data_IF_004580819046
#
_entry.id   IF_004580819046
#
_cell.length_a   1.000
_cell.length_b   1.000
_cell.length_c   1.000
_cell.angle_alpha   90.00
_cell.angle_beta   90.00
_cell.angle_gamma   90.00
#
_symmetry.space_group_name_H-M   'P 1'
#
loop_
_entity.id
_entity.type
_entity.pdbx_description
1 polymer ?
#
# COMPACT_ATOMS: atom_id res chain seq x y z
N UNK A 1 -7.26 -9.35 -26.83
CA UNK A 1 -6.13 -8.70 -27.45
C UNK A 1 -4.85 -8.15 -26.03
N UNK A 2 -3.76 -9.09 -26.81
CA UNK A 2 -2.48 -10.07 -25.81
C UNK A 2 -2.23 -8.28 -24.62
N UNK A 3 -1.83 -8.80 -23.26
CA UNK A 3 -1.24 -7.94 -22.29
C UNK A 3 0.12 -7.80 -22.22
N UNK A 4 0.70 -7.88 -23.55
CA UNK A 4 2.23 -7.84 -23.27
C UNK A 4 2.73 -6.51 -23.05
N UNK A 5 3.19 -6.16 -21.81
CA UNK A 5 4.16 -4.92 -21.79
C UNK A 5 5.19 -5.16 -23.05
N UNK A 6 4.77 -4.58 -24.04
CA UNK A 6 5.41 -3.81 -25.30
C UNK A 6 6.26 -4.88 -25.49
N UNK A 7 5.72 -6.22 -26.53
CA UNK A 7 6.42 -7.03 -27.39
C UNK A 7 6.45 -6.50 -28.48
N UNK A 8 5.66 -5.59 -29.50
CA UNK A 8 5.50 -5.28 -31.16
C UNK A 8 5.72 -3.86 -31.22
N UNK A 9 5.96 -2.85 -30.33
CA UNK A 9 6.76 -1.66 -30.16
C UNK A 9 7.55 -1.12 -29.92
N UNK A 10 8.42 -1.91 -28.93
CA UNK A 10 9.63 -0.74 -28.05
C UNK A 10 9.59 -1.51 -26.50
N UNK A 11 10.29 -2.79 -26.64
CA UNK A 11 11.18 -3.42 -25.39
C UNK A 11 11.54 -2.43 -24.34
N UNK A 12 10.49 -1.97 -22.97
CA UNK A 12 11.41 -1.62 -21.80
C UNK A 12 12.40 -2.98 -21.85
N UNK A 13 13.08 -2.19 -21.32
CA UNK A 13 14.22 -3.27 -20.80
C UNK A 13 13.54 -3.72 -19.00
N UNK A 14 12.54 -3.11 -18.92
CA UNK A 14 11.34 -3.54 -17.12
C UNK A 14 10.25 -3.97 -17.98
N UNK A 15 10.56 -5.03 -18.88
CA UNK A 15 9.38 -5.70 -19.33
C UNK A 15 8.85 -7.06 -18.39
N UNK A 16 8.11 -8.21 -18.98
CA UNK A 16 7.80 -9.50 -18.24
C UNK A 16 8.94 -10.09 -17.61
N UNK A 17 10.29 -10.09 -18.52
CA UNK A 17 10.98 -10.62 -17.81
C UNK A 17 11.50 -10.40 -16.71
N UNK A 18 12.10 -9.13 -16.87
CA UNK A 18 12.39 -8.40 -15.93
C UNK A 18 11.82 -8.67 -14.06
N UNK A 19 10.45 -8.08 -14.71
CA UNK A 19 9.70 -8.07 -13.44
C UNK A 19 9.25 -9.43 -13.08
N UNK A 20 8.74 -10.77 -13.68
CA UNK A 20 8.74 -12.28 -12.81
C UNK A 20 10.42 -12.42 -12.11
N UNK A 21 11.22 -12.09 -12.89
CA UNK A 21 12.54 -12.53 -12.41
C UNK A 21 12.60 -11.92 -10.76
N UNK A 22 12.60 -10.42 -10.59
CA UNK A 22 12.80 -9.67 -9.60
C UNK A 22 11.18 -10.15 -8.78
N UNK A 23 9.85 -10.49 -9.04
CA UNK A 23 9.14 -11.35 -8.20
C UNK A 23 9.71 -12.20 -7.45
N UNK A 24 10.06 -13.33 -8.12
CA UNK A 24 10.54 -14.46 -7.79
C UNK A 24 11.72 -14.39 -6.89
N UNK A 25 12.56 -13.36 -7.13
CA UNK A 25 13.91 -12.69 -5.86
C UNK A 25 12.99 -12.43 -4.75
N UNK A 26 11.73 -11.32 -4.69
CA UNK A 26 11.50 -10.37 -4.19
C UNK A 26 10.43 -12.10 -3.00
N UNK A 27 9.95 -13.20 -3.33
CA UNK A 27 9.12 -13.94 -2.73
C UNK A 27 10.41 -14.81 -2.19
N UNK A 28 11.46 -15.27 -2.37
CA UNK A 28 12.31 -15.99 -1.92
C UNK A 28 12.56 -15.34 -0.72
N UNK A 29 13.08 -14.17 -0.42
CA UNK A 29 13.61 -13.61 0.30
C UNK A 29 12.43 -13.17 1.67
N UNK A 30 11.01 -13.07 1.04
CA UNK A 30 9.68 -12.95 2.04
C UNK A 30 9.62 -14.15 2.97
N UNK A 31 10.31 -15.66 2.46
CA UNK A 31 10.00 -16.58 2.76
C UNK A 31 11.27 -16.89 4.25
N UNK A 32 11.91 -15.83 4.23
CA UNK A 32 12.66 -15.94 5.72
C UNK A 32 11.79 -15.44 6.94
N UNK A 33 10.68 -15.10 6.61
CA UNK A 33 9.82 -13.89 7.53
C UNK A 33 9.04 -14.99 8.46
N UNK A 34 8.86 -16.50 8.42
CA UNK A 34 8.19 -17.57 8.62
C UNK A 34 8.58 -17.75 10.22
N UNK A 35 8.00 -17.31 11.18
CA UNK A 35 8.36 -17.79 12.37
C UNK A 35 7.43 -19.42 13.38
N UNK A 36 8.05 -20.26 13.86
CA UNK A 36 7.20 -20.84 14.40
C UNK A 36 6.24 -20.69 15.38
N UNK A 37 6.23 -19.70 16.06
CA UNK A 37 4.90 -19.17 16.74
C UNK A 37 4.20 -18.32 16.30
N UNK A 38 3.56 -18.64 14.99
CA UNK A 38 2.22 -18.26 14.41
C UNK A 38 3.18 -16.93 13.77
N UNK A 39 2.67 -16.70 12.36
CA UNK A 39 3.08 -15.26 11.53
C UNK A 39 4.23 -15.04 10.89
N UNK A 40 4.62 -14.06 10.74
CA UNK A 40 5.73 -13.24 10.37
C UNK A 40 6.50 -12.42 10.97
N UNK A 41 7.54 -12.58 11.13
CA UNK A 41 8.44 -11.57 11.98
C UNK A 41 9.17 -10.52 10.75
N UNK A 42 9.56 -9.40 11.83
CA UNK A 42 10.48 -8.28 11.25
C UNK A 42 11.62 -8.82 10.49
N UNK A 43 11.93 -8.88 9.23
CA UNK A 43 12.82 -8.90 8.67
C UNK A 43 14.04 -7.93 8.67
N UNK A 44 15.18 -8.13 9.14
CA UNK A 44 16.10 -7.38 8.83
C UNK A 44 17.06 -7.15 7.55
N UNK A 45 17.82 -5.90 7.38
CA UNK A 45 18.51 -5.67 6.25
C UNK A 45 18.92 -6.95 5.06
N UNK A 46 19.14 -8.26 5.70
CA UNK A 46 20.35 -9.82 5.57
C UNK A 46 19.13 -10.98 5.50
N UNK A 47 17.23 -10.16 5.29
CA UNK A 47 16.22 -11.15 5.08
C UNK A 47 15.83 -12.06 6.58
N UNK A 48 16.93 -11.72 7.34
CA UNK A 48 16.87 -12.87 9.02
C UNK A 48 15.79 -12.19 9.43
N UNK A 49 15.10 -12.77 10.55
CA UNK A 49 14.07 -12.46 11.57
C UNK A 49 14.80 -11.50 12.52
N UNK A 50 14.67 -10.18 12.60
CA UNK A 50 14.88 -9.40 14.03
C UNK A 50 14.13 -9.68 15.03
N UNK A 51 15.01 -10.63 16.17
CA UNK A 51 14.19 -10.77 17.08
C UNK A 51 14.57 -9.56 18.26
N UNK A 52 14.49 -8.90 17.91
CA UNK A 52 14.39 -7.39 18.76
C UNK A 52 13.29 -6.59 18.11
N UNK A 53 12.73 -6.89 17.28
CA UNK A 53 11.81 -6.65 16.72
C UNK A 53 10.15 -6.96 16.96
N UNK A 54 8.98 -6.60 17.41
CA UNK A 54 7.87 -7.19 17.71
C UNK A 54 7.50 -7.87 16.41
N UNK A 55 6.20 -8.21 16.05
CA UNK A 55 4.98 -8.96 14.88
C UNK A 55 4.94 -7.90 15.10
N UNK A 56 4.49 -7.10 13.74
CA UNK A 56 3.40 -5.92 13.62
C UNK A 56 2.32 -6.52 12.86
N UNK A 57 1.40 -6.05 13.04
CA UNK A 57 -0.16 -6.46 12.26
C UNK A 57 -0.11 -6.00 10.78
N UNK A 58 0.24 -5.02 10.63
CA UNK A 58 0.19 -4.50 9.14
C UNK A 58 1.51 -5.44 8.13
N UNK A 59 2.31 -5.60 8.97
CA UNK A 59 3.53 -6.65 8.35
C UNK A 59 3.06 -8.18 8.21
N UNK A 60 2.22 -8.63 9.07
CA UNK A 60 1.51 -9.96 8.80
C UNK A 60 0.43 -10.06 7.81
N UNK A 61 -0.32 -8.61 7.36
CA UNK A 61 -1.10 -8.38 6.20
C UNK A 61 -0.69 -8.41 4.93
N UNK A 62 0.46 -7.64 5.08
CA UNK A 62 1.60 -7.53 4.00
C UNK A 62 1.54 -8.85 3.39
N UNK A 63 2.27 -9.68 3.76
CA UNK A 63 3.08 -10.92 3.98
C UNK A 63 2.46 -11.58 3.37
N UNK A 64 0.98 -12.02 4.21
CA UNK A 64 -0.68 -12.69 3.58
C UNK A 64 -0.55 -12.16 2.26
N UNK A 65 -0.84 -10.86 1.91
CA UNK A 65 -1.26 -10.62 0.38
C UNK A 65 -0.08 -10.75 -0.91
N UNK A 66 0.87 -10.74 -0.28
CA UNK A 66 2.18 -10.67 -1.27
C UNK A 66 1.96 -12.32 -1.61
N UNK A 67 1.96 -13.03 -0.29
CA UNK A 67 1.96 -14.92 -0.80
C UNK A 67 0.35 -15.38 -1.43
N UNK A 68 -0.48 -14.86 -1.16
CA UNK A 68 -1.75 -14.82 -1.47
C UNK A 68 -1.70 -14.63 -3.23
N UNK A 69 -1.08 -13.29 -3.51
CA UNK A 69 -1.36 -13.14 -5.24
C UNK A 69 -0.60 -13.84 -5.95
N UNK A 70 0.73 -14.33 -5.51
CA UNK A 70 1.68 -15.02 -6.18
C UNK A 70 1.19 -16.38 -6.09
N UNK A 71 0.59 -17.32 -4.95
CA UNK A 71 -0.24 -18.29 -5.22
C UNK A 71 -1.33 -18.25 -6.22
N UNK A 72 -2.04 -17.47 -5.91
CA UNK A 72 -3.42 -17.27 -6.93
C UNK A 72 -2.41 -17.23 -8.34
N UNK A 73 -1.53 -16.28 -8.76
CA UNK A 73 -0.87 -16.10 -10.05
C UNK A 73 -0.13 -17.91 -10.45
N UNK A 74 -0.08 -19.02 -9.89
CA UNK A 74 0.73 -20.11 -9.72
C UNK A 74 2.30 -19.85 -10.29
N UNK A 75 2.80 -18.57 -9.09
CA UNK A 75 4.15 -18.26 -9.52
C UNK A 75 5.31 -19.26 -8.30
N UNK A 76 4.12 -19.32 -7.52
CA UNK A 76 4.82 -20.54 -6.15
C UNK A 76 3.52 -21.11 -5.37
N UNK A 77 3.49 -22.46 -4.89
CA UNK A 77 2.47 -22.71 -3.47
C UNK A 77 3.15 -21.81 -2.81
N UNK A 78 2.32 -21.37 -1.86
CA UNK A 78 2.50 -20.73 -0.54
C UNK A 78 1.17 -20.85 -0.02
N UNK A 79 0.21 -21.82 -0.28
CA UNK A 79 -1.03 -21.75 0.88
C UNK A 79 -0.62 -22.26 2.02
N UNK A 80 0.50 -22.60 2.23
CA UNK A 80 0.98 -22.87 4.00
C UNK A 80 1.75 -21.81 4.34
N UNK A 81 1.97 -20.54 4.25
CA UNK A 81 2.46 -19.59 4.46
C UNK A 81 1.53 -18.70 4.34
N UNK A 82 0.42 -18.34 3.85
CA UNK A 82 -1.04 -18.00 3.43
C UNK A 82 -1.91 -18.28 5.18
N UNK A 83 -1.64 -19.48 5.17
CA UNK A 83 -2.67 -20.20 6.18
C UNK A 83 -2.16 -20.12 7.43
N UNK A 84 -0.86 -19.96 7.36
CA UNK A 84 0.35 -19.70 8.68
C UNK A 84 0.00 -18.58 9.41
N UNK A 85 0.02 -17.53 8.47
CA UNK A 85 -0.49 -15.96 8.60
C UNK A 85 -1.97 -15.84 9.09
N UNK A 86 -2.82 -15.96 8.25
CA UNK A 86 -4.33 -16.19 8.74
C UNK A 86 -5.06 -17.02 9.98
N UNK A 87 -4.04 -18.07 10.37
CA UNK A 87 -3.99 -18.59 11.93
C UNK A 87 -3.40 -17.85 12.93
N UNK A 88 -2.53 -16.91 12.35
CA UNK A 88 -1.64 -15.87 13.24
C UNK A 88 -2.65 -14.89 13.45
N UNK A 89 -3.26 -14.18 12.31
CA UNK A 89 -4.22 -13.36 13.14
C UNK A 89 -5.50 -13.55 13.55
N UNK A 90 -6.20 -14.77 13.24
CA UNK A 90 -7.11 -15.02 13.86
C UNK A 90 -6.88 -15.54 15.15
N UNK A 91 -6.00 -16.45 15.68
CA UNK A 91 -5.49 -16.73 17.07
C UNK A 91 -4.64 -16.05 17.67
N UNK A 92 -4.02 -15.51 17.47
CA UNK A 92 -2.79 -14.36 18.44
C UNK A 92 -3.43 -13.11 18.36
N UNK A 93 -3.25 -12.27 16.93
CA UNK A 93 -3.72 -11.11 16.81
C UNK A 93 -4.57 -10.65 17.24
N UNK A 94 -5.86 -11.25 16.93
CA UNK A 94 -7.42 -10.79 17.27
C UNK A 94 -7.82 -10.57 18.63
N UNK A 95 -8.54 -9.97 19.37
CA UNK A 95 -8.53 -9.12 20.60
C UNK A 95 -10.05 -9.87 21.04
N UNK A 96 -10.06 -11.36 21.31
CA UNK A 96 -10.95 -12.26 21.89
C UNK A 96 -11.91 -11.67 23.10
N UNK A 97 -11.59 -10.45 23.64
CA UNK A 97 -12.25 -9.62 24.60
C UNK A 97 -13.00 -8.42 24.15
N UNK A 98 -12.45 -7.74 23.53
CA UNK A 98 -12.96 -6.23 22.76
C UNK A 98 -13.17 -6.24 21.19
N UNK A 99 -12.91 -7.36 20.79
CA UNK A 99 -13.00 -7.32 19.02
C UNK A 99 -11.90 -6.30 18.84
N UNK A 100 -11.69 -6.93 17.39
CA UNK A 100 -10.59 -6.04 16.33
C UNK A 100 -8.99 -6.69 16.78
N UNK A 101 -8.14 -6.21 16.20
CA UNK A 101 -7.04 -6.56 16.46
C UNK A 101 -5.28 -5.60 16.76
N UNK A 102 -5.12 -6.59 17.61
CA UNK A 102 -3.43 -5.52 18.26
C UNK A 102 -2.93 -5.22 17.34
N UNK A 103 -2.56 -3.99 17.44
CA UNK A 103 -1.35 -3.34 16.69
C UNK A 103 -0.06 -4.35 16.59
N UNK A 104 0.33 -5.03 17.41
CA UNK A 104 1.63 -5.52 17.56
C UNK A 104 1.92 -6.80 18.80
N UNK A 105 2.31 -7.39 18.61
CA UNK A 105 2.79 -8.43 19.73
C UNK A 105 4.36 -8.57 19.71
N UNK A 106 4.69 -9.38 21.31
CA UNK A 106 6.10 -9.71 20.82
C UNK A 106 6.47 -11.19 20.64
N UNK A 107 7.54 -11.95 20.78
CA UNK A 107 7.68 -13.20 20.12
C UNK A 107 7.34 -14.31 20.80
N UNK A 108 6.60 -13.96 22.55
CA UNK A 108 5.91 -14.80 23.09
C UNK A 108 4.28 -14.83 22.34
N UNK A 109 3.98 -13.80 22.54
CA UNK A 109 2.73 -13.52 22.04
C UNK A 109 1.83 -12.54 22.85
N UNK A 110 2.54 -12.22 23.80
CA UNK A 110 2.46 -10.49 24.50
C UNK A 110 2.05 -9.60 23.47
N UNK A 111 0.84 -9.13 23.48
CA UNK A 111 0.02 -7.77 22.90
C UNK A 111 1.07 -6.77 23.25
N UNK A 112 1.77 -5.76 22.19
CA UNK A 112 2.77 -4.23 22.65
C UNK A 112 1.59 -3.03 22.12
N UNK A 113 1.44 -2.01 22.72
CA UNK A 113 0.43 -1.19 22.81
C UNK A 113 -0.68 -1.25 23.23
N UNK A 114 -1.27 0.25 23.54
CA UNK A 114 -2.69 0.39 24.38
C UNK A 114 -3.93 0.37 23.14
N UNK A 115 -3.41 0.93 21.92
CA UNK A 115 -4.54 0.97 20.76
C UNK A 115 -4.85 0.00 19.89
N UNK A 116 -6.44 0.53 19.30
CA UNK A 116 -6.46 -0.05 17.93
C UNK A 116 -6.17 0.96 16.92
N UNK A 117 -5.73 0.36 15.61
CA UNK A 117 -5.49 1.35 14.33
C UNK A 117 -6.48 1.22 13.45
N UNK A 118 -6.81 2.06 12.50
CA UNK A 118 -7.19 1.74 11.75
C UNK A 118 -6.79 1.38 10.40
N UNK A 119 -5.52 1.86 10.38
CA UNK A 119 -4.61 1.54 9.55
C UNK A 119 -4.09 0.02 9.61
N UNK A 120 -4.20 -0.81 11.08
CA UNK A 120 -4.04 -2.52 10.81
C UNK A 120 -5.38 -3.42 10.16
N UNK A 121 -6.21 -2.81 10.54
CA UNK A 121 -7.66 -2.99 10.45
C UNK A 121 -8.01 -3.02 8.67
N UNK A 122 -7.49 -1.99 8.08
CA UNK A 122 -7.30 -1.77 6.22
C UNK A 122 -6.63 -3.12 5.88
N UNK A 123 -5.33 -3.30 6.13
CA UNK A 123 -4.46 -4.61 5.55
C UNK A 123 -5.16 -5.66 6.45
N UNK A 124 -5.67 -5.82 7.75
CA UNK A 124 -6.52 -7.48 7.85
C UNK A 124 -7.90 -7.12 6.68
N UNK A 125 -8.50 -6.44 6.69
CA UNK A 125 -9.57 -6.19 5.27
C UNK A 125 -8.36 -7.16 4.05
N UNK A 126 -7.60 -6.72 3.35
CA UNK A 126 -7.18 -6.50 2.17
C UNK A 126 -6.65 -8.03 2.72
N UNK A 127 -5.82 -8.52 3.52
CA UNK A 127 -5.03 -9.82 3.86
C UNK A 127 -6.45 -10.72 3.76
N UNK A 128 -7.58 -10.97 4.46
CA UNK A 128 -8.22 -11.27 4.51
C UNK A 128 -9.07 -12.08 3.14
N UNK A 129 -9.44 -10.29 2.56
CA UNK A 129 -9.88 -10.68 1.18
C UNK A 129 -8.90 -11.45 0.06
N UNK A 130 -7.62 -11.17 -0.05
CA UNK A 130 -7.02 -11.95 -0.46
C UNK A 130 -6.25 -13.62 0.01
N UNK A 131 -6.77 -13.69 1.03
CA UNK A 131 -6.48 -14.98 1.54
C UNK A 131 -8.15 -16.26 1.30
N UNK A 132 -8.93 -15.63 1.37
CA UNK A 132 -10.33 -16.00 0.87
C UNK A 132 -10.59 -16.56 -0.59
N UNK A 133 -9.86 -15.22 -1.16
CA UNK A 133 -9.98 -15.43 -2.94
C UNK A 133 -8.65 -16.42 -3.40
N UNK A 134 -7.76 -16.44 -2.46
CA UNK A 134 -6.84 -18.26 -2.29
C UNK A 134 -6.97 -19.33 -1.95
N UNK A 135 -8.82 -19.18 -1.39
CA UNK A 135 -8.86 -20.25 -0.81
C UNK A 135 -8.94 -21.24 0.24
N UNK A 136 -8.08 -20.24 1.16
CA UNK A 136 -7.31 -20.64 2.28
C UNK A 136 -8.33 -20.83 3.67
N UNK A 137 -8.39 -21.96 4.42
CA UNK A 137 -8.80 -22.21 5.28
C UNK A 137 -8.66 -21.04 6.66
N UNK A 138 -10.01 -20.51 7.29
CA UNK A 138 -9.98 -19.57 8.25
C UNK A 138 -9.84 -18.17 7.59
N UNK A 139 -9.98 -18.22 6.53
CA UNK A 139 -10.08 -17.13 5.94
C UNK A 139 -11.52 -16.15 6.14
N UNK A 140 -12.43 -16.50 5.27
CA UNK A 140 -13.88 -16.20 5.76
C UNK A 140 -14.05 -15.94 7.03
N UNK A 141 -13.64 -16.07 7.89
CA UNK A 141 -13.69 -15.99 9.37
C UNK A 141 -12.92 -14.63 9.72
N UNK A 142 -11.47 -14.66 9.28
CA UNK A 142 -11.01 -13.12 9.23
C UNK A 142 -11.53 -12.32 8.80
N UNK A 143 -12.35 -12.63 7.07
CA UNK A 143 -12.47 -11.61 6.95
C UNK A 143 -13.97 -10.69 7.36
N UNK A 144 -14.86 -11.85 8.22
CA UNK A 144 -16.22 -11.16 8.52
C UNK A 144 -15.51 -10.33 9.91
N UNK A 145 -14.44 -11.06 10.71
CA UNK A 145 -14.07 -9.73 12.04
C UNK A 145 -13.23 -8.71 11.72
N UNK A 146 -12.41 -8.62 10.34
CA UNK A 146 -12.29 -7.44 10.09
C UNK A 146 -13.29 -6.42 9.08
N UNK A 147 -14.59 -7.10 8.74
CA UNK A 147 -15.68 -6.07 8.71
C UNK A 147 -16.54 -5.79 9.57
N UNK A 148 -16.65 -7.13 10.70
CA UNK A 148 -17.11 -5.96 11.98
C UNK A 148 -16.56 -5.07 12.64
N UNK A 149 -15.26 -5.40 12.36
CA UNK A 149 -14.74 -4.15 13.36
C UNK A 149 -14.67 -3.09 12.57
N UNK A 150 -14.43 -2.96 11.26
CA UNK A 150 -14.64 -1.37 10.30
C UNK A 150 -15.58 -1.11 10.49
N UNK A 151 -17.03 -1.72 10.20
CA UNK A 151 -18.19 -1.30 10.47
C UNK A 151 -18.72 -0.70 11.64
N UNK A 152 -18.50 -0.93 12.77
CA UNK A 152 -18.60 -0.75 14.27
C UNK A 152 -17.73 0.26 14.92
N UNK A 153 -16.37 0.60 14.37
CA UNK A 153 -15.51 1.47 14.96
C UNK A 153 -14.74 2.13 13.58
N UNK A 154 -14.72 2.08 12.75
CA UNK A 154 -13.62 2.88 11.58
C UNK A 154 -14.25 3.22 10.62
N UNK A 155 -15.27 2.95 9.95
CA UNK A 155 -16.44 3.84 9.65
C UNK A 155 -17.15 4.96 9.98
N UNK A 156 -16.89 5.89 9.61
CA UNK A 156 -17.66 6.99 9.93
C UNK A 156 -18.51 7.64 9.10
N UNK A 157 -19.66 7.19 9.23
CA UNK A 157 -21.32 8.01 7.88
C UNK A 157 -21.06 9.23 8.06
N UNK A 158 -20.84 10.43 9.11
CA UNK A 158 -20.95 11.47 9.04
C UNK A 158 -20.23 12.02 8.09
N UNK A 159 -18.87 11.98 8.40
CA UNK A 159 -17.71 11.84 7.40
C UNK A 159 -17.33 11.07 6.01
N UNK A 160 -17.87 10.40 6.06
CA UNK A 160 -17.76 9.24 5.25
C UNK A 160 -16.17 8.92 4.66
N UNK A 161 -15.73 8.71 6.40
CA UNK A 161 -14.20 8.42 6.24
C UNK A 161 -14.36 7.61 7.53
N UNK A 162 -12.55 6.93 7.36
CA UNK A 162 -12.22 6.41 7.86
C UNK A 162 -11.40 7.09 9.20
N UNK A 163 -11.99 6.31 10.86
CA UNK A 163 -11.56 6.87 11.83
C UNK A 163 -9.83 6.29 12.01
N UNK A 164 -9.48 7.03 12.68
CA UNK A 164 -7.74 6.38 12.68
C UNK A 164 -7.83 5.35 13.97
N UNK A 165 -7.61 5.84 15.23
CA UNK A 165 -6.93 5.05 16.83
C UNK A 165 -8.22 5.06 17.58
N UNK A 166 -8.09 4.38 18.10
CA UNK A 166 -9.14 3.93 19.08
C UNK A 166 -8.27 3.11 20.44
N UNK A 167 -8.57 3.63 21.70
CA UNK A 167 -8.43 2.89 22.63
C UNK A 167 -8.11 1.61 22.40
N UNK A 168 -7.84 0.64 23.38
CA UNK A 168 -7.88 -0.89 23.57
C UNK A 168 -9.41 -1.54 23.53
N UNK A 169 -10.29 -0.55 24.31
CA UNK A 169 -11.61 -1.12 24.43
C UNK A 169 -12.91 -0.32 23.69
N UNK A 170 -12.29 -0.06 22.72
CA UNK A 170 -12.56 1.07 21.71
C UNK A 170 -13.97 1.88 22.51
N UNK A 171 -13.36 2.67 23.27
CA UNK A 171 -14.37 3.35 24.32
C UNK A 171 -13.70 4.84 23.85
N UNK A 172 -13.02 5.26 23.76
CA UNK A 172 -12.46 6.27 23.18
C UNK A 172 -12.00 6.45 21.68
N UNK A 173 -12.36 7.47 21.29
CA UNK A 173 -11.79 7.69 20.01
C UNK A 173 -10.97 8.82 19.85
N UNK A 174 -9.39 8.37 19.31
CA UNK A 174 -8.63 9.88 19.43
C UNK A 174 -9.10 10.79 18.19
N UNK A 175 -8.50 12.14 18.69
CA UNK A 175 -8.82 13.28 18.07
C UNK A 175 -8.42 13.66 16.51
N UNK A 176 -7.37 12.29 16.22
CA UNK A 176 -6.32 12.71 15.17
C UNK A 176 -7.14 11.95 14.08
N UNK A 177 -7.18 12.39 12.71
CA UNK A 177 -7.52 11.93 11.39
C UNK A 177 -6.30 12.21 10.79
N UNK A 178 -6.46 11.00 9.59
CA UNK A 178 -5.11 11.19 8.69
C UNK A 178 -5.47 10.18 7.27
N UNK A 179 -4.97 10.73 6.19
CA UNK A 179 -5.08 10.17 5.18
C UNK A 179 -4.52 8.81 4.84
N UNK A 180 -3.59 8.51 5.66
CA UNK A 180 -2.94 7.13 5.44
C UNK A 180 -3.68 6.14 5.23
N UNK A 181 -4.69 5.87 6.50
CA UNK A 181 -5.51 4.99 6.85
C UNK A 181 -6.75 4.92 5.50
N UNK A 182 -7.54 6.55 5.44
CA UNK A 182 -8.13 6.30 4.38
C UNK A 182 -7.95 5.75 2.81
N UNK A 183 -6.54 5.85 2.44
CA UNK A 183 -5.82 5.62 1.56
C UNK A 183 -6.16 3.95 1.01
N UNK A 184 -5.43 3.48 2.13
CA UNK A 184 -5.66 1.79 2.19
C UNK A 184 -7.07 1.23 2.29
N UNK A 185 -7.72 2.40 3.15
CA UNK A 185 -9.02 1.94 2.82
C UNK A 185 -9.91 2.16 1.62
N UNK A 186 -8.90 2.47 0.82
CA UNK A 186 -9.53 2.57 -0.66
C UNK A 186 -9.06 1.39 -1.29
N UNK A 187 -7.85 1.09 -1.43
CA UNK A 187 -7.41 -0.58 -1.62
C UNK A 187 -7.99 -1.32 -1.34
N UNK A 188 -8.66 -1.56 0.10
CA UNK A 188 -8.61 -3.01 0.99
C UNK A 188 -10.03 -3.08 0.53
N UNK A 189 -11.29 -1.95 0.71
CA UNK A 189 -12.58 -1.78 -0.12
C UNK A 189 -12.99 -2.16 -1.50
N UNK A 190 -11.89 -1.32 -2.29
CA UNK A 190 -11.80 -2.09 -4.03
C UNK A 190 -12.13 -3.47 -4.20
N UNK A 191 -10.60 -4.20 -3.68
CA UNK A 191 -10.33 -5.34 -3.46
C UNK A 191 -11.55 -6.46 -3.12
N UNK A 192 -12.06 -5.99 -1.70
CA UNK A 192 -13.66 -6.36 -0.91
C UNK A 192 -14.51 -6.44 -2.07
N UNK A 193 -14.87 -5.16 -3.13
CA UNK A 193 -15.89 -5.12 -4.01
C UNK A 193 -15.65 -6.03 -5.17
N UNK A 194 -14.36 -6.20 -5.94
CA UNK A 194 -13.90 -7.46 -6.40
C UNK A 194 -13.98 -8.34 -6.27
N UNK A 195 -13.84 -8.76 -4.95
CA UNK A 195 -14.32 -10.43 -4.42
C UNK A 195 -15.39 -10.73 -4.25
N UNK A 196 -16.35 -9.65 -3.46
CA UNK A 196 -17.65 -10.20 -2.81
C UNK A 196 -19.11 -9.57 -4.05
N UNK A 197 -18.68 -8.19 -4.77
CA UNK A 197 -19.41 -7.38 -5.28
C UNK A 197 -20.67 -6.87 -4.55
N UNK A 198 -19.97 -6.51 -3.82
CA UNK A 198 -21.12 -6.19 -2.51
C UNK A 198 -20.87 -4.40 -2.53
N UNK A 199 -21.49 -3.45 -3.38
CA UNK A 199 -21.96 -1.84 -3.36
C UNK A 199 -21.36 -1.50 -2.02
N UNK A 200 -21.52 -1.87 -1.28
CA UNK A 200 -21.27 -1.13 0.28
C UNK A 200 -19.68 -0.88 0.09
N UNK A 201 -18.68 -1.61 -0.81
CA UNK A 201 -17.32 -1.33 -0.12
C UNK A 201 -17.23 -0.26 -1.42
N UNK A 202 -17.32 -0.47 -2.87
CA UNK A 202 -17.32 0.61 -3.62
C UNK A 202 -18.02 1.73 -3.50
N UNK A 203 -19.20 2.12 -2.74
CA UNK A 203 -19.45 3.56 -2.19
C UNK A 203 -19.05 4.11 -1.10
N UNK A 204 -18.01 3.13 -0.50
CA UNK A 204 -17.17 4.09 0.83
C UNK A 204 -15.93 4.05 -0.17
N UNK A 205 -15.07 3.78 -0.94
CA UNK A 205 -13.86 3.69 -2.05
C UNK A 205 -14.47 5.08 -2.34
N UNK A 206 -15.48 5.01 -3.26
CA UNK A 206 -15.65 6.60 -3.95
C UNK A 206 -16.00 8.06 -3.36
N UNK A 207 -16.64 7.67 -1.70
CA UNK A 207 -16.88 8.53 -1.29
C UNK A 207 -15.32 9.02 -0.34
N UNK A 208 -14.19 8.54 -0.53
CA UNK A 208 -13.36 8.47 0.37
C UNK A 208 -12.46 9.11 -0.61
N UNK A 209 -12.60 8.64 -1.79
CA UNK A 209 -11.84 9.20 -2.70
C UNK A 209 -11.97 10.85 -3.27
N UNK A 210 -13.26 10.97 -3.19
CA UNK A 210 -14.32 12.34 -3.71
C UNK A 210 -13.72 13.36 -2.59
N UNK A 211 -13.96 12.58 -1.44
CA UNK A 211 -13.72 13.49 -0.01
C UNK A 211 -11.98 14.23 -0.34
N UNK A 212 -11.22 12.92 -0.14
CA UNK A 212 -9.59 13.03 -0.28
C UNK A 212 -9.28 14.09 -2.01
N UNK A 213 -9.66 13.70 -2.76
CA UNK A 213 -8.95 14.03 -4.43
C UNK A 213 -9.86 15.41 -4.24
N UNK A 214 -11.40 15.65 -4.70
CA UNK A 214 -12.18 16.69 -5.03
C UNK A 214 -11.97 17.32 -4.41
N UNK A 215 -12.35 17.22 -2.86
CA UNK A 215 -12.69 18.40 -1.78
C UNK A 215 -10.87 18.75 -1.05
N UNK A 216 -10.01 18.01 -0.67
CA UNK A 216 -8.86 18.51 0.07
C UNK A 216 -7.92 18.56 -0.73
N UNK A 217 -7.09 17.44 -1.65
CA UNK A 217 -6.45 17.96 -2.74
C UNK A 217 -7.07 18.83 -3.37
N UNK A 218 -7.60 18.99 -4.67
CA UNK A 218 -8.61 20.27 -5.47
C UNK A 218 -8.32 21.50 -4.59
N UNK A 219 -9.06 21.82 -3.37
CA UNK A 219 -9.34 23.19 -2.59
C UNK A 219 -7.56 23.45 -1.85
N UNK A 220 -6.97 22.74 -1.90
CA UNK A 220 -5.62 23.15 -1.81
C UNK A 220 -4.37 22.92 -2.55
N UNK A 221 -4.59 23.47 -3.87
CA UNK A 221 -3.76 23.55 -5.21
C UNK A 221 -3.26 22.03 -5.26
N UNK A 222 -3.67 21.00 -4.90
CA UNK A 222 -3.45 19.80 -5.76
C UNK A 222 -2.01 19.81 -4.40
N UNK A 223 -1.95 19.99 -3.35
CA UNK A 223 -1.00 19.48 -2.38
C UNK A 223 -2.00 18.91 -1.07
N UNK A 224 -2.29 17.75 -1.23
CA UNK A 224 -2.84 16.68 -0.25
C UNK A 224 -2.25 16.93 0.75
N UNK A 225 -2.86 17.82 2.14
CA UNK A 225 -3.04 17.50 3.64
C UNK A 225 -3.21 16.00 4.05
N UNK A 226 -2.13 15.21 5.28
CA UNK A 226 -2.07 14.44 5.44
C UNK A 226 -2.44 14.13 6.86
N UNK A 227 -2.94 15.03 7.84
CA UNK A 227 -3.24 15.64 9.30
C UNK A 227 -4.44 16.41 9.08
N UNK A 228 -5.03 15.76 9.86
CA UNK A 228 -6.39 16.65 10.72
C UNK A 228 -6.73 16.53 12.08
N UNK A 229 -7.82 17.34 12.39
CA UNK A 229 -8.19 17.29 13.53
C UNK A 229 -9.86 16.14 13.20
N UNK A 230 -10.48 16.28 14.81
CA UNK A 230 -11.56 15.37 14.70
C UNK A 230 -12.82 15.59 13.89
N UNK A 231 -12.44 17.07 13.47
CA UNK A 231 -13.55 17.81 12.78
C UNK A 231 -13.08 17.75 10.67
N UNK A 232 -12.31 16.70 10.41
CA UNK A 232 -11.66 16.83 9.38
C UNK A 232 -10.89 18.14 8.57
N UNK A 233 -10.55 19.15 9.76
CA UNK A 233 -9.97 20.02 9.32
C UNK A 233 -8.38 20.43 9.31
N UNK A 234 -7.73 20.93 7.87
CA UNK A 234 -6.63 20.41 8.19
C UNK A 234 -5.43 20.98 9.07
N UNK A 235 -4.54 19.73 9.75
CA UNK A 235 -3.53 20.68 10.61
C UNK A 235 -2.05 20.16 10.05
N UNK A 236 -1.65 21.27 9.27
CA UNK A 236 -0.73 21.98 8.34
C UNK A 236 0.69 21.40 9.10
N UNK A 237 1.05 21.74 10.18
CA UNK A 237 1.82 21.72 11.06
C UNK A 237 2.55 20.88 12.13
N UNK A 238 1.47 19.38 11.32
CA UNK A 238 1.68 18.30 12.43
C UNK A 238 2.66 17.92 12.32
N UNK A 239 3.84 17.27 12.95
CA UNK A 239 4.78 16.37 13.27
C UNK A 239 6.06 17.53 12.64
N UNK A 240 5.71 18.78 12.74
CA UNK A 240 6.71 19.85 12.20
C UNK A 240 8.32 19.55 12.60
N UNK A 241 8.05 19.38 13.90
CA UNK A 241 9.72 18.72 14.78
C UNK A 241 9.99 16.96 14.70
N UNK A 242 9.23 16.60 14.59
CA UNK A 242 9.29 15.44 13.70
C UNK A 242 8.66 15.00 12.71
N UNK A 243 9.51 15.68 11.41
CA UNK A 243 9.48 15.59 10.16
C UNK A 243 9.67 14.36 8.85
N UNK A 244 10.54 13.43 9.82
CA UNK A 244 10.53 12.01 9.05
C UNK A 244 9.69 10.73 10.43
N UNK A 245 8.80 11.23 10.92
CA UNK A 245 7.81 10.52 11.72
C UNK A 245 7.81 9.16 10.56
N UNK A 246 7.72 8.15 10.58
CA UNK A 246 7.56 6.40 10.12
C UNK A 246 6.19 6.44 9.57
N UNK A 247 5.30 6.79 10.24
CA UNK A 247 3.88 7.34 9.81
C UNK A 247 2.80 8.01 9.79
N UNK A 248 3.55 9.21 9.81
CA UNK A 248 3.00 10.51 10.14
C UNK A 248 4.03 11.18 9.99
N UNK A 249 4.30 11.82 8.79
CA UNK A 249 5.80 12.63 8.55
C UNK A 249 5.29 14.40 8.15
N UNK A 250 5.50 15.09 8.41
CA UNK A 250 5.16 16.50 8.30
C UNK A 250 5.49 16.91 7.11
N UNK A 251 3.98 17.53 6.32
CA UNK A 251 4.40 17.97 4.83
C UNK A 251 3.55 17.43 4.39
N UNK A 252 3.88 17.32 3.07
CA UNK A 252 3.12 16.72 1.39
C UNK A 252 3.66 15.38 1.25
N UNK A 253 3.66 13.97 1.38
CA UNK A 253 4.19 13.05 1.25
C UNK A 253 4.32 12.51 -0.27
N UNK A 254 5.57 12.63 -0.80
CA UNK A 254 5.44 12.51 -2.60
C UNK A 254 4.78 10.95 -3.00
N UNK A 255 5.08 10.15 -2.09
CA UNK A 255 4.73 8.89 -2.72
C UNK A 255 3.27 8.93 -2.50
N UNK A 256 2.72 9.51 -1.18
CA UNK A 256 1.48 9.46 -1.60
C UNK A 256 0.36 9.84 -2.38
N UNK A 257 1.32 11.28 -3.18
CA UNK A 257 0.25 11.32 -4.25
C UNK A 257 0.53 10.64 -5.25
N UNK A 258 1.44 10.22 -5.55
CA UNK A 258 1.81 8.60 -6.23
C UNK A 258 0.58 7.41 -6.53
N UNK A 259 0.34 7.24 -4.87
CA UNK A 259 -0.49 5.97 -5.03
C UNK A 259 -2.02 6.12 -4.70
N UNK A 260 -2.43 7.75 -4.51
CA UNK A 260 -3.50 7.80 -4.99
C UNK A 260 -3.63 7.94 -6.06
N UNK A 261 -3.11 8.72 -6.93
CA UNK A 261 -3.17 8.44 -8.35
C UNK A 261 -3.46 7.46 -9.24
N UNK A 262 -2.60 6.49 -9.09
CA UNK A 262 -2.71 5.09 -8.93
C UNK A 262 -4.69 4.80 -8.69
N UNK A 263 -4.68 4.83 -7.24
CA UNK A 263 -5.91 4.10 -6.56
C UNK A 263 -6.83 4.56 -7.09
N UNK A 264 -7.14 6.04 -6.93
CA UNK A 264 -8.13 6.98 -7.65
C UNK A 264 -8.73 6.56 -9.09
N UNK A 265 -7.62 6.35 -9.77
CA UNK A 265 -7.81 5.70 -11.54
C UNK A 265 -8.26 4.80 -11.44
N UNK A 266 -7.82 3.94 -10.27
CA UNK A 266 -8.05 1.82 -10.57
C UNK A 266 -9.83 1.91 -10.41
N UNK A 267 -10.26 2.61 -9.16
CA UNK A 267 -11.57 2.65 -8.43
C UNK A 267 -12.45 3.37 -9.93
N UNK A 268 -11.41 4.54 -10.48
CA UNK A 268 -12.54 5.33 -11.77
C UNK A 268 -13.11 3.79 -12.67
N UNK A 269 -12.25 3.18 -12.81
CA UNK A 269 -12.82 2.29 -13.87
C UNK A 269 -13.99 1.49 -13.81
N UNK A 270 -14.46 1.22 -12.08
CA UNK A 270 -15.97 0.81 -12.12
C UNK A 270 -17.14 1.89 -12.19
N UNK A 271 -16.66 2.82 -12.30
CA UNK A 271 -17.50 3.83 -12.49
C UNK A 271 -17.56 4.52 -14.22
N UNK A 272 -17.04 3.76 -15.05
CA UNK A 272 -16.79 4.91 -16.19
C UNK A 272 -17.50 4.97 -16.89
N UNK A 273 -17.91 6.27 -17.75
CA UNK A 273 -18.85 6.69 -18.22
C UNK A 273 -19.82 6.95 -17.83
N UNK A 274 -19.74 7.08 -15.75
CA UNK A 274 -21.21 7.93 -15.24
C UNK A 274 -20.99 8.96 -15.03
N UNK A 275 -21.64 9.67 -15.04
CA UNK A 275 -22.00 11.55 -15.08
C UNK A 275 -21.79 11.30 -13.18
N UNK A 276 -20.34 12.67 -13.38
CA UNK A 276 -20.18 13.05 -11.86
C UNK A 276 -19.05 12.67 -11.19
N UNK A 277 -18.22 11.79 -12.08
CA UNK A 277 -17.09 11.36 -12.20
C UNK A 277 -15.37 12.06 -12.56
N UNK A 278 -15.84 12.79 -13.73
CA UNK A 278 -15.21 13.19 -14.16
C UNK A 278 -13.63 14.13 -13.65
N UNK A 279 -13.84 14.61 -12.58
CA UNK A 279 -12.84 14.71 -11.16
C UNK A 279 -11.78 13.99 -10.89
N UNK A 280 -12.06 12.26 -11.29
CA UNK A 280 -10.88 11.18 -11.09
C UNK A 280 -9.86 11.41 -11.59
N UNK A 281 -10.00 11.74 -13.41
CA UNK A 281 -8.77 11.68 -14.11
C UNK A 281 -8.35 12.93 -13.78
N UNK A 282 -8.76 13.87 -13.79
CA UNK A 282 -7.97 15.43 -13.62
C UNK A 282 -7.65 15.13 -12.11
N UNK A 283 -8.12 14.80 -11.12
CA UNK A 283 -7.19 14.77 -9.90
C UNK A 283 -5.87 13.68 -9.68
N UNK A 284 -6.67 12.62 -10.55
CA UNK A 284 -4.74 11.57 -10.79
C UNK A 284 -3.48 12.57 -11.29
N UNK A 285 -4.10 13.12 -12.64
CA UNK A 285 -3.17 13.88 -13.00
C UNK A 285 -2.22 14.86 -12.91
N UNK A 286 -2.96 15.40 -11.79
CA UNK A 286 -2.60 16.95 -11.08
C UNK A 286 -1.71 16.37 -9.65
N UNK A 287 -2.17 15.16 -8.87
CA UNK A 287 -1.07 14.79 -7.89
C UNK A 287 0.17 14.27 -8.47
N UNK A 288 -0.10 13.45 -9.59
CA UNK A 288 1.06 12.52 -10.40
C UNK A 288 2.23 13.76 -10.94
N UNK A 289 1.47 14.81 -11.57
CA UNK A 289 2.49 16.13 -12.16
C UNK A 289 3.12 16.58 -10.73
N UNK A 290 2.36 16.74 -9.70
CA UNK A 290 2.93 17.28 -8.18
C UNK A 290 4.19 16.76 -8.25
N UNK A 291 3.70 15.09 -7.94
CA UNK A 291 4.90 14.34 -7.34
C UNK A 291 6.18 13.79 -8.22
N UNK A 292 5.66 14.13 -9.47
CA UNK A 292 7.03 13.95 -10.56
C UNK A 292 7.76 15.83 -9.97
N UNK A 293 6.82 16.42 -10.32
CA UNK A 293 7.59 17.96 -10.63
C UNK A 293 8.54 18.23 -9.04
N UNK A 294 7.83 17.86 -8.01
CA UNK A 294 8.50 18.21 -6.84
C UNK A 294 9.25 17.60 -5.92
N UNK A 295 8.89 16.53 -6.34
CA UNK A 295 9.58 14.95 -5.42
C UNK A 295 10.71 14.34 -6.19
N UNK A 296 11.04 14.44 -7.88
CA UNK A 296 12.09 13.88 -8.33
C UNK A 296 13.45 15.10 -8.25
N UNK A 297 14.27 14.38 -8.23
CA UNK A 297 15.45 15.38 -7.89
C UNK A 297 15.46 16.51 -7.65
N UNK A 298 14.53 16.47 -6.59
CA UNK A 298 14.21 18.00 -6.47
C UNK A 298 15.23 18.32 -4.90
N UNK A 299 16.33 17.74 -4.81
CA UNK A 299 16.85 18.56 -4.03
C UNK A 299 18.35 18.56 -4.98
N UNK A 300 18.66 18.37 -6.37
CA UNK A 300 19.71 18.37 -7.05
C UNK A 300 20.37 16.93 -6.44
N UNK A 301 19.96 15.93 -5.92
CA UNK A 301 20.53 14.59 -6.00
C UNK A 301 19.19 12.84 -6.64
N UNK A 302 19.75 12.44 -7.29
CA UNK A 302 19.14 11.07 -7.94
C UNK A 302 17.54 10.74 -7.49
N UNK A 303 16.48 10.23 -7.82
CA UNK A 303 15.47 9.64 -6.90
C UNK A 303 14.50 10.71 -6.86
N UNK A 304 13.97 9.95 -5.46
CA UNK A 304 12.23 11.01 -4.70
C UNK A 304 12.53 11.11 -3.40
N UNK A 305 12.68 12.56 -3.34
CA UNK A 305 12.21 12.95 -1.54
C UNK A 305 11.39 12.45 -1.08
N UNK A 306 11.17 11.99 0.29
CA UNK A 306 10.52 11.83 0.93
C UNK A 306 9.18 12.71 1.00
N UNK A 307 9.28 13.84 1.82
CA UNK A 307 8.25 14.86 1.71
C UNK A 307 9.07 16.10 1.33
N UNK A 308 7.53 17.11 1.10
CA UNK A 308 8.06 18.50 0.53
C UNK A 308 6.93 19.50 1.94
N UNK A 309 7.27 20.32 2.01
CA UNK A 309 6.61 21.45 3.29
C UNK A 309 5.46 22.28 2.04
N UNK A 310 4.52 23.15 2.59
CA UNK A 310 3.37 24.30 2.20
C UNK A 310 3.90 25.00 0.86
N UNK A 311 5.11 25.38 0.77
CA UNK A 311 6.09 25.86 -0.36
C UNK A 311 6.64 25.15 -1.40
N UNK A 312 6.00 23.80 -1.12
CA UNK A 312 7.20 22.75 -2.35
C UNK A 312 9.00 23.26 -1.98
N UNK A 313 9.08 22.84 -0.85
CA UNK A 313 10.34 22.83 -1.06
C UNK A 313 10.75 21.15 0.28
N UNK A 314 11.73 20.86 -0.56
CA UNK A 314 12.67 19.49 -0.02
C UNK A 314 12.41 19.56 1.97
N UNK A 315 11.57 18.48 2.34
CA UNK A 315 11.88 18.64 3.81
C UNK A 315 13.10 17.14 4.13
N UNK A 316 12.13 15.96 4.20
CA UNK A 316 12.67 14.91 4.32
C UNK A 316 13.62 14.23 2.99
N UNK A 317 14.73 14.40 3.34
CA UNK A 317 15.61 14.19 1.84
C UNK A 317 16.07 12.94 1.45
N UNK A 318 15.45 11.69 2.33
CA UNK A 318 15.61 10.01 2.33
C UNK A 318 14.84 9.69 0.92
N UNK A 319 15.51 8.56 0.13
CA UNK A 319 14.79 7.65 -1.13
C UNK A 319 14.04 6.82 -0.16
N UNK A 320 13.01 6.71 0.14
CA UNK A 320 11.97 5.74 0.57
C UNK A 320 11.78 4.87 -1.45
N UNK A 321 11.85 3.34 -0.35
CA UNK A 321 11.83 2.34 -1.69
C UNK A 321 10.59 2.45 -2.22
N UNK A 322 9.42 2.60 -1.15
CA UNK A 322 7.96 2.93 -1.17
C UNK A 322 7.90 3.73 -2.10
N UNK A 323 7.92 4.86 -2.05
CA UNK A 323 7.69 6.03 -3.35
C UNK A 323 8.15 5.34 -4.55
N UNK A 324 9.46 4.98 -4.58
CA UNK A 324 9.74 4.58 -6.27
C UNK A 324 8.78 3.58 -7.19
N UNK A 325 8.26 2.58 -6.28
CA UNK A 325 7.16 1.59 -5.88
C UNK A 325 6.26 2.21 -6.53
N UNK A 326 5.92 3.35 -5.78
CA UNK A 326 3.90 3.72 -6.21
C UNK A 326 3.99 4.96 -7.33
N UNK A 327 5.24 5.17 -7.51
CA UNK A 327 5.88 6.28 -8.70
C UNK A 327 5.67 5.25 -10.16
N UNK A 328 6.63 4.37 -9.92
CA UNK A 328 6.70 3.22 -11.02
C UNK A 328 4.78 3.00 -11.63
N UNK A 329 4.04 2.28 -10.42
CA UNK A 329 2.91 1.90 -10.11
C UNK A 329 2.07 2.74 -10.94
N UNK A 330 2.15 4.05 -10.59
CA UNK A 330 0.91 5.28 -11.02
C UNK A 330 1.18 5.74 -12.45
N UNK A 331 2.60 5.24 -12.98
CA UNK A 331 2.94 5.76 -14.55
C UNK A 331 2.36 5.14 -15.04
N UNK A 332 2.63 3.62 -14.33
CA UNK A 332 1.75 2.15 -15.27
C UNK A 332 0.13 2.57 -15.26
N UNK A 333 -0.67 2.70 -14.67
CA UNK A 333 -1.69 2.87 -14.29
C UNK A 333 -2.17 4.15 -15.40
N UNK A 334 -1.52 4.50 -15.29
CA UNK A 334 -2.10 6.31 -15.93
C UNK A 334 -1.98 5.84 -17.74
N UNK A 335 -0.52 5.57 -17.97
CA UNK A 335 -0.50 5.38 -19.17
C UNK A 335 -1.22 4.19 -20.08
N UNK A 336 -1.81 2.74 -18.75
CA UNK A 336 -2.80 1.80 -19.30
C UNK A 336 -4.30 2.93 -19.75
N UNK A 337 -4.53 3.57 -18.87
CA UNK A 337 -6.03 4.34 -19.42
C UNK A 337 -5.82 5.59 -20.33
N UNK A 338 -4.81 6.26 -20.29
CA UNK A 338 -4.73 7.56 -21.24
C UNK A 338 -4.31 7.19 -22.66
N UNK A 339 -3.00 6.18 -22.82
CA UNK A 339 -2.58 6.04 -23.94
C UNK A 339 -1.06 6.87 -23.69
N UNK A 340 -0.72 8.02 -22.91
CA UNK A 340 0.16 9.00 -22.87
C UNK A 340 1.25 8.25 -22.61
N UNK A 341 2.34 8.42 -23.73
CA UNK A 341 3.65 8.25 -24.00
C UNK A 341 4.38 8.85 -22.88
N UNK A 342 4.66 9.87 -22.54
CA UNK A 342 5.27 10.50 -21.34
C UNK A 342 5.04 9.28 -20.00
N UNK A 343 3.97 9.09 -19.50
CA UNK A 343 3.83 7.88 -18.48
C UNK A 343 4.59 6.62 -18.45
N UNK A 344 4.71 6.49 -19.58
CA UNK A 344 5.76 4.97 -20.03
C UNK A 344 7.21 5.38 -19.88
N UNK A 345 7.89 6.84 -20.51
CA UNK A 345 8.64 7.54 -20.09
C UNK A 345 9.51 7.37 -19.29
N UNK A 346 8.59 7.85 -17.87
CA UNK A 346 8.76 7.76 -16.46
C UNK A 346 8.99 6.49 -15.81
N UNK A 347 7.90 5.69 -16.22
CA UNK A 347 8.22 4.34 -15.86
C UNK A 347 9.46 4.07 -16.08
N UNK A 348 9.73 3.84 -17.25
CA UNK A 348 11.43 3.25 -17.63
C UNK A 348 12.29 3.97 -16.79
N UNK A 349 12.22 5.52 -16.38
CA UNK A 349 13.52 6.30 -16.00
C UNK A 349 13.18 5.84 -14.46
N UNK A 350 12.18 5.80 -13.83
CA UNK A 350 12.25 5.47 -12.54
C UNK A 350 12.77 3.84 -11.98
N UNK A 351 12.20 2.83 -12.91
CA UNK A 351 12.81 1.45 -13.25
C UNK A 351 14.47 1.57 -13.25
N UNK A 352 15.11 2.04 -13.88
CA UNK A 352 15.85 2.78 -14.39
C UNK A 352 16.77 3.06 -13.08
N UNK A 353 16.03 3.77 -12.02
CA UNK A 353 17.04 4.34 -10.93
C UNK A 353 16.30 3.22 -9.53
N UNK A 354 15.39 2.57 -9.78
CA UNK A 354 14.95 1.39 -8.97
C UNK A 354 16.23 0.03 -9.28
N UNK A 355 16.48 -0.33 -10.41
CA UNK A 355 17.24 -1.23 -10.54
C UNK A 355 18.97 -1.14 -10.37
N UNK A 356 18.99 0.12 -10.44
CA UNK A 356 20.57 0.78 -10.21
C UNK A 356 20.72 1.00 -8.60
N UNK A 357 20.00 1.41 -8.09
CA UNK A 357 20.12 1.84 -6.50
C UNK A 357 19.54 1.33 -5.51
N UNK A 358 18.18 1.00 -5.55
CA UNK A 358 17.27 0.34 -4.89
C UNK A 358 16.94 -0.78 -4.49
N UNK A 359 17.49 -1.99 -5.46
CA UNK A 359 17.52 -3.01 -5.29
C UNK A 359 18.67 -3.82 -4.74
N UNK A 360 18.76 -4.49 -3.63
CA UNK A 360 19.20 -5.19 -3.37
C UNK A 360 20.33 -6.11 -3.90
N UNK A 361 21.27 -6.32 -4.53
CA UNK A 361 21.94 -7.39 -5.06
C UNK A 361 22.55 -8.76 -4.27
N UNK A 362 23.11 -8.01 -3.40
CA UNK A 362 24.35 -8.73 -2.31
C UNK A 362 23.00 -9.52 -1.18
N UNK A 363 22.10 -9.27 -0.47
CA UNK A 363 20.90 -10.00 0.19
C UNK A 363 19.85 -10.28 -0.03
N UNK A 364 19.24 -9.48 -1.14
CA UNK A 364 18.18 -9.51 -1.77
C UNK A 364 16.71 -8.99 -1.34
N UNK A 365 15.75 -8.50 -1.93
CA UNK A 365 14.82 -7.48 -1.57
C UNK A 365 15.19 -6.32 -2.06
N UNK A 366 14.77 -4.85 -2.14
CA UNK A 366 14.79 -3.44 -2.02
C UNK A 366 15.63 -2.64 -0.51
N UNK A 367 16.71 -2.27 -0.89
CA UNK A 367 17.07 -1.11 0.14
C UNK A 367 15.89 -0.38 0.47
N UNK A 368 15.31 -0.31 1.96
CA UNK A 368 14.43 0.60 2.28
C UNK A 368 14.20 2.19 2.48
N UNK A 369 15.70 2.53 2.76
CA UNK A 369 15.79 3.66 2.92
C UNK A 369 16.91 4.40 2.56
N UNK A 370 17.06 5.54 1.57
CA UNK A 370 18.58 5.71 1.15
C UNK A 370 18.84 7.45 1.47
N UNK A 371 20.02 8.00 1.76
CA UNK A 371 20.00 9.15 1.93
C UNK A 371 20.24 10.13 0.21
N UNK A 372 20.70 11.69 0.14
CA UNK A 372 20.89 11.77 -0.75
C UNK A 372 21.91 11.50 -1.74
N UNK A 373 22.90 11.39 -1.11
CA UNK A 373 24.01 10.45 -1.90
C UNK A 373 23.93 8.75 -2.07
N UNK A 374 22.55 8.39 -2.14
CA UNK A 374 22.15 6.75 -2.33
C UNK A 374 23.07 5.95 -1.76
N UNK A 375 23.60 6.30 -0.02
CA UNK A 375 23.70 5.58 0.48
C UNK A 375 22.70 4.77 1.43
N UNK A 376 23.02 3.54 1.68
CA UNK A 376 21.51 2.51 2.71
C UNK A 376 22.24 3.27 3.96
N UNK A 377 20.88 3.68 4.47
CA UNK A 377 20.19 4.04 5.62
C UNK A 377 19.18 3.39 6.32
N UNK A 378 19.04 3.44 7.76
CA UNK A 378 18.12 2.40 8.38
C UNK A 378 17.80 3.78 9.44
N UNK A 379 17.22 4.93 9.23
CA UNK A 379 16.67 6.06 9.89
C UNK A 379 15.43 5.69 10.42
N UNK A 380 14.99 6.22 9.42
CA UNK A 380 13.13 6.13 8.95
C UNK A 380 12.28 4.30 9.17
N UNK A 381 13.21 3.70 8.66
CA UNK A 381 12.75 2.32 8.17
C UNK A 381 13.68 1.47 8.04
N UNK A 382 14.49 1.11 9.49
CA UNK A 382 15.38 0.10 9.33
C UNK A 382 14.39 -1.57 9.12
N UNK A 383 15.91 -2.14 8.40
CA UNK A 383 15.71 -3.40 7.91
C UNK A 383 14.90 -3.37 6.76
N UNK A 384 14.18 -4.84 5.96
CA UNK A 384 13.18 -4.83 4.99
C UNK A 384 12.22 -5.66 5.53
N UNK A 385 11.14 -4.70 6.13
CA UNK A 385 9.89 -5.68 6.94
C UNK A 385 8.96 -6.63 6.17
N UNK A 386 8.92 -5.79 4.79
CA UNK A 386 8.34 -7.06 4.01
C UNK A 386 8.76 -6.52 2.53
N UNK A 387 7.93 -7.20 1.56
CA UNK A 387 7.73 -7.18 -0.22
C UNK A 387 6.88 -6.52 -0.25
N UNK A 388 5.98 -5.75 0.26
CA UNK A 388 4.70 -5.18 -0.01
C UNK A 388 4.62 -4.07 -1.44
N UNK A 389 5.27 -3.32 -1.14
CA UNK A 389 5.76 -2.14 -2.74
C UNK A 389 6.19 -2.90 -3.73
N UNK A 390 7.09 -3.22 -3.42
CA UNK A 390 8.17 -4.03 -4.18
C UNK A 390 7.62 -4.68 -5.18
N UNK A 391 6.78 -6.06 -4.32
CA UNK A 391 6.43 -6.98 -5.17
C UNK A 391 5.45 -6.29 -6.00
N UNK A 392 4.00 -5.51 -5.26
CA UNK A 392 3.20 -5.03 -6.00
C UNK A 392 3.71 -4.42 -7.81
N UNK A 393 4.67 -3.41 -7.60
CA UNK A 393 5.18 -2.58 -8.76
C UNK A 393 5.63 -3.68 -9.62
N UNK A 394 6.11 -5.05 -8.88
CA UNK A 394 6.38 -6.31 -10.33
C UNK A 394 5.04 -6.71 -10.82
N UNK A 395 4.50 -6.83 -9.54
CA UNK A 395 2.99 -7.89 -10.02
C UNK A 395 1.81 -7.11 -10.92
N UNK A 396 1.51 -5.71 -10.85
CA UNK A 396 0.74 -5.09 -11.29
C UNK A 396 0.62 -4.71 -13.43
N UNK A 397 2.01 -4.53 -13.63
CA UNK A 397 1.89 -4.80 -14.90
C UNK A 397 1.70 -6.50 -15.49
N UNK A 398 2.16 -7.56 -14.98
CA UNK A 398 2.04 -9.05 -15.15
C UNK A 398 0.38 -9.22 -15.39
N UNK A 399 -0.09 -8.50 -14.51
CA UNK A 399 -1.63 -9.08 -14.71
C UNK A 399 -2.35 -8.50 -15.25
N UNK A 400 -3.77 -8.52 -15.28
CA UNK A 400 -4.97 -8.23 -15.99
C UNK A 400 -5.46 -6.85 -15.91
N UNK A 401 -5.44 -5.75 -16.61
CA UNK A 401 -5.79 -4.36 -16.22
C UNK A 401 -6.89 -4.24 -15.66
N UNK A 402 -7.24 -4.26 -14.20
CA UNK A 402 -8.58 -4.50 -13.11
C UNK A 402 -8.09 -3.45 -12.06
N UNK A 403 -9.38 -2.78 -11.12
CA UNK A 403 -9.38 -2.31 -10.36
C UNK A 403 -8.69 -2.40 -8.87
N UNK A 404 -8.29 -3.59 -8.89
CA UNK A 404 -7.47 -4.12 -7.61
C UNK A 404 -6.87 -5.05 -8.37
N UNK A 405 -5.92 -5.75 -7.39
CA UNK A 405 -5.09 -7.07 -7.33
C UNK A 405 -5.44 -8.49 -7.68
N UNK A 406 -6.98 -8.11 -6.20
CA UNK A 406 -7.91 -9.20 -6.30
C UNK A 406 -8.92 -9.70 -7.53
N UNK A 407 -9.10 -8.29 -8.11
CA UNK A 407 -9.97 -8.54 -9.43
C UNK A 407 -8.89 -8.89 -10.93
N UNK A 408 -7.89 -8.48 -10.41
CA UNK A 408 -6.60 -8.69 -11.46
C UNK A 408 -6.72 -10.83 -11.38
N UNK A 409 -6.12 -10.88 -10.60
CA UNK A 409 -6.17 -12.42 -10.44
C UNK A 409 -6.82 -13.42 -10.85
N UNK A 410 -8.40 -12.57 -10.06
CA UNK A 410 -9.49 -13.88 -10.31
C UNK A 410 -9.52 -14.19 -12.08
N UNK A 411 -9.27 -12.83 -12.83
CA UNK A 411 -9.48 -12.98 -14.17
C UNK A 411 -8.49 -13.69 -14.95
N UNK A 412 -7.19 -13.26 -14.31
CA UNK A 412 -6.46 -14.20 -14.70
C UNK A 412 -6.42 -15.86 -14.37
N UNK A 413 -7.14 -16.91 -13.32
CA UNK A 413 -7.41 -17.63 -13.19
C UNK A 413 -8.06 -18.43 -14.32
N UNK A 414 -9.50 -17.41 -14.50
CA UNK A 414 -10.75 -17.55 -15.11
C UNK A 414 -9.83 -17.99 -17.21
N UNK A 415 -9.03 -17.27 -17.54
CA UNK A 415 -8.48 -17.27 -18.51
C UNK A 415 -6.84 -18.64 -18.53
N UNK A 416 -6.96 -18.63 -17.18
CA UNK A 416 -5.87 -20.47 -17.27
C UNK A 416 -6.52 -21.33 -17.26
N UNK A 417 -7.92 -22.26 -17.26
CA UNK A 417 -8.68 -22.85 -16.91
C UNK A 417 -9.43 -23.23 -18.30
#
# INVERSE_FOLDING_TARGET
MGNSLLDDTGSTIYGEKFLLKEAKSLIEFARGSEIINGGFGYLNSRGQVDLNQPRQTYVQCRMIQVFGLTHVMGLQDSSHLIKHGVDALNDVFFDQRNSGFYTAIDLSGKRIGFSKLGYDHMFVLLAAVTATAAGVGGAPKLLQRAEDAIDRFFWDPEFEMMNDQWDLEFSVLNGYRGINVNMHAVEALTAAFDLTKDNKYLDRALAICKRTINEFARNNNWLLPEHFSSSWKPEREFNHDNPADQFRPYGVTIGHLFEWSRLVMQVGLLVKGQAGYEWIEEGAKKLYAHAKKYGWNADNSPGFIYTMDWQMRPVVHSRMHWVAAEAVMAAYVLWRITGDQNFLTDYDLWWSFIDRHVIDREFGSWHHELDSQLHVIETTWPGKPDIYHALNACLLPLLPFKPSFIGAVIVHNQGTS
#
